data_IF_859062605040
#
_entry.id   IF_859062605040
#
_cell.length_a   1.000
_cell.length_b   1.000
_cell.length_c   1.000
_cell.angle_alpha   90.00
_cell.angle_beta   90.00
_cell.angle_gamma   90.00
#
_symmetry.space_group_name_H-M   'P 1'
#
loop_
_entity.id
_entity.type
_entity.pdbx_description
1 polymer ?
#
# COMPACT_ATOMS: atom_id res chain seq x y z
N UNK A 1 53.36 -4.49 28.22
CA UNK A 1 52.14 -4.45 27.44
C UNK A 1 51.98 -4.05 26.89
N UNK A 2 51.60 -3.70 25.95
CA UNK A 2 51.39 -2.61 24.63
C UNK A 2 50.07 -2.52 24.53
N UNK A 3 49.42 -1.14 24.36
CA UNK A 3 47.93 -1.09 23.86
C UNK A 3 47.40 -1.74 23.14
N UNK A 4 48.61 -2.17 22.09
CA UNK A 4 47.94 -3.18 20.59
C UNK A 4 47.78 -4.47 20.96
N UNK A 5 48.60 -5.03 21.69
CA UNK A 5 48.13 -6.53 22.68
C UNK A 5 46.84 -6.56 22.65
N UNK A 6 46.33 -5.70 23.62
CA UNK A 6 45.13 -5.53 24.29
C UNK A 6 43.96 -5.51 23.34
N UNK A 7 43.81 -4.81 22.28
CA UNK A 7 43.13 -5.02 21.32
C UNK A 7 42.90 -6.05 20.47
N UNK A 8 43.86 -6.88 19.79
CA UNK A 8 44.43 -7.85 19.76
C UNK A 8 43.39 -9.37 20.01
N UNK A 9 44.03 -9.23 21.20
CA UNK A 9 42.75 -9.95 22.40
C UNK A 9 41.91 -10.14 22.37
N UNK A 10 41.09 -8.69 22.83
CA UNK A 10 39.38 -8.07 22.61
C UNK A 10 39.07 -8.24 21.30
N UNK A 11 39.42 -8.29 20.11
CA UNK A 11 39.02 -8.48 18.63
C UNK A 11 38.98 -10.55 18.81
N UNK A 12 40.11 -10.55 18.67
CA UNK A 12 39.82 -12.60 18.88
C UNK A 12 39.06 -13.24 19.99
N UNK A 13 38.48 -12.33 21.06
CA UNK A 13 36.93 -12.68 22.00
C UNK A 13 36.18 -12.50 21.24
N UNK A 14 36.02 -11.42 20.63
CA UNK A 14 34.63 -11.17 20.18
C UNK A 14 34.98 -11.81 18.98
N UNK A 15 35.81 -12.35 17.88
CA UNK A 15 35.61 -13.73 16.60
C UNK A 15 34.76 -14.52 17.65
N UNK A 16 35.32 -14.95 18.88
CA UNK A 16 34.54 -16.36 19.31
C UNK A 16 33.23 -16.24 20.10
N UNK A 17 33.15 -15.44 20.25
CA UNK A 17 31.57 -15.06 20.53
C UNK A 17 30.59 -14.81 19.51
N UNK A 18 30.62 -14.39 18.41
CA UNK A 18 29.96 -14.03 17.33
C UNK A 18 29.97 -15.57 16.83
N UNK A 19 31.41 -16.62 16.69
CA UNK A 19 30.88 -17.53 15.95
C UNK A 19 29.85 -18.48 16.51
N UNK A 20 30.21 -18.75 17.87
CA UNK A 20 29.32 -19.50 18.86
C UNK A 20 27.56 -18.88 18.89
N UNK A 21 27.45 -17.38 18.96
CA UNK A 21 26.36 -17.01 18.58
C UNK A 21 25.33 -16.94 17.37
N UNK A 22 25.86 -17.11 16.52
CA UNK A 22 24.97 -17.02 14.76
C UNK A 22 24.46 -18.43 14.87
N UNK A 23 23.04 -19.03 14.81
CA UNK A 23 22.59 -20.00 14.75
C UNK A 23 23.09 -20.32 12.90
N UNK A 24 23.52 -21.66 13.40
CA UNK A 24 23.57 -22.41 11.91
C UNK A 24 22.55 -22.56 11.10
N UNK A 25 21.86 -21.87 10.67
CA UNK A 25 20.35 -22.02 9.63
C UNK A 25 20.69 -23.35 9.19
N UNK A 26 19.90 -24.27 9.80
CA UNK A 26 19.55 -26.19 8.75
C UNK A 26 18.50 -25.63 7.58
N UNK A 27 19.65 -25.28 7.00
CA UNK A 27 18.41 -24.59 5.40
C UNK A 27 18.51 -26.16 5.01
N UNK A 28 16.79 -26.84 4.61
CA UNK A 28 16.75 -28.08 3.54
C UNK A 28 17.18 -27.70 2.58
N UNK A 29 18.41 -28.19 1.65
CA UNK A 29 18.60 -28.23 0.80
C UNK A 29 17.97 -27.76 -0.61
N UNK A 30 16.51 -28.48 0.17
CA UNK A 30 15.28 -27.96 -1.57
C UNK A 30 14.21 -27.14 -1.08
N UNK A 31 14.82 -26.07 -0.61
CA UNK A 31 14.24 -24.94 -0.68
C UNK A 31 13.60 -24.29 -1.87
N UNK A 32 15.32 -23.94 -1.83
CA UNK A 32 15.53 -23.41 -3.71
C UNK A 32 14.99 -24.00 -4.89
N UNK A 33 14.86 -25.35 -5.06
CA UNK A 33 14.31 -26.13 -5.78
C UNK A 33 13.00 -26.15 -5.96
N UNK A 34 11.89 -25.90 -4.57
CA UNK A 34 10.63 -25.61 -4.54
C UNK A 34 10.48 -24.31 -4.64
N UNK A 35 10.97 -23.32 -4.94
CA UNK A 35 10.45 -22.04 -5.35
C UNK A 35 10.73 -21.86 -7.03
N UNK A 36 11.65 -22.50 -7.79
CA UNK A 36 12.60 -22.62 -8.95
C UNK A 36 10.97 -23.42 -9.57
N UNK A 37 10.37 -24.28 -8.87
CA UNK A 37 9.65 -25.26 -9.20
C UNK A 37 8.32 -24.76 -9.59
N UNK A 38 7.90 -23.50 -8.21
CA UNK A 38 6.46 -23.10 -8.74
C UNK A 38 6.63 -21.61 -9.37
N UNK A 39 8.08 -21.17 -9.57
CA UNK A 39 8.28 -19.89 -10.47
C UNK A 39 7.90 -20.85 -12.14
N UNK A 40 8.55 -21.65 -12.18
CA UNK A 40 8.07 -22.00 -13.63
C UNK A 40 6.90 -22.76 -14.14
N UNK A 41 5.93 -23.14 -12.93
CA UNK A 41 5.04 -23.71 -13.11
C UNK A 41 3.88 -22.07 -13.44
N UNK A 42 3.79 -21.30 -12.98
CA UNK A 42 3.51 -20.28 -12.68
C UNK A 42 3.81 -19.47 -14.07
N UNK A 43 5.01 -19.45 -14.80
CA UNK A 43 5.73 -18.96 -16.27
C UNK A 43 4.35 -20.15 -17.28
N UNK A 44 4.19 -21.30 -17.00
CA UNK A 44 3.36 -22.35 -17.95
C UNK A 44 2.18 -22.02 -18.11
N UNK A 45 1.82 -21.83 -16.90
CA UNK A 45 -0.01 -21.70 -17.01
C UNK A 45 -0.09 -19.98 -17.80
N UNK A 46 1.11 -18.94 -17.71
CA UNK A 46 0.68 -18.00 -18.91
C UNK A 46 0.67 -18.19 -20.03
N UNK A 47 1.74 -19.13 -20.52
CA UNK A 47 2.15 -19.12 -22.05
C UNK A 47 0.80 -20.34 -22.64
N UNK A 48 -0.13 -20.89 -22.10
CA UNK A 48 -1.16 -21.74 -22.29
C UNK A 48 -2.86 -20.36 -22.47
N UNK A 49 -2.58 -19.55 -22.21
CA UNK A 49 -3.75 -18.72 -22.14
C UNK A 49 -3.13 -17.47 -23.11
N UNK A 50 -2.19 -17.57 -23.88
CA UNK A 50 -2.00 -16.77 -25.22
C UNK A 50 -2.54 -17.05 -26.67
N UNK A 51 -3.22 -18.48 -26.88
CA UNK A 51 -3.34 -18.77 -27.95
C UNK A 51 -4.74 -19.80 -28.20
N UNK A 52 -5.75 -18.51 -27.48
CA UNK A 52 -7.11 -19.21 -28.45
C UNK A 52 -8.16 -18.12 -27.75
N UNK A 53 -8.37 -17.28 -29.23
CA UNK A 53 -9.18 -16.77 -29.18
C UNK A 53 -9.39 -15.46 -30.96
N UNK A 54 -8.68 -16.33 -31.86
CA UNK A 54 -9.25 -15.84 -33.29
C UNK A 54 -10.60 -16.41 -33.94
N UNK A 55 -11.64 -15.54 -33.90
CA UNK A 55 -12.65 -16.01 -35.01
C UNK A 55 -14.28 -16.20 -34.26
N UNK A 56 -14.81 -15.12 -34.85
CA UNK A 56 -16.12 -15.38 -35.06
C UNK A 56 -17.05 -13.81 -34.91
N UNK A 57 -17.20 -13.14 -36.37
CA UNK A 57 -18.20 -12.05 -36.77
C UNK A 57 -19.49 -12.34 -36.84
N UNK A 58 -20.18 -11.67 -36.06
CA UNK A 58 -21.86 -11.42 -36.49
C UNK A 58 -22.49 -11.42 -35.22
N UNK A 59 -23.27 -10.99 -34.82
CA UNK A 59 -24.85 -10.37 -34.57
C UNK A 59 -25.25 -9.35 -33.90
N UNK A 60 -25.67 -8.30 -35.15
CA UNK A 60 -26.52 -7.37 -34.67
C UNK A 60 -27.79 -7.26 -33.38
N UNK A 61 -27.83 -7.10 -32.47
CA UNK A 61 -29.00 -6.76 -32.23
C UNK A 61 -28.68 -5.90 -30.71
N UNK A 62 -29.46 -4.93 -30.94
CA UNK A 62 -29.87 -3.42 -30.14
C UNK A 62 -30.24 -4.12 -28.66
N UNK A 63 -29.09 -4.24 -27.79
CA UNK A 63 -29.08 -3.22 -26.49
C UNK A 63 -28.04 -2.48 -26.24
N UNK A 64 -28.80 -1.79 -25.64
CA UNK A 64 -28.33 -0.08 -25.51
C UNK A 64 -27.92 -0.29 -23.89
N UNK A 65 -26.73 -1.14 -23.73
CA UNK A 65 -25.65 -0.88 -22.53
C UNK A 65 -25.39 0.27 -22.43
N UNK A 66 -26.78 1.06 -21.62
CA UNK A 66 -25.86 2.58 -21.10
C UNK A 66 -24.94 2.49 -20.00
N UNK A 67 -23.57 2.36 -20.31
CA UNK A 67 -22.50 2.41 -19.87
C UNK A 67 -22.73 3.79 -19.27
N UNK A 68 -22.74 3.71 -17.84
CA UNK A 68 -22.73 5.25 -17.23
C UNK A 68 -21.92 5.42 -16.94
N UNK A 69 -21.33 6.45 -17.63
CA UNK A 69 -19.98 7.36 -17.05
C UNK A 69 -20.12 7.15 -15.72
N UNK A 70 -19.03 6.52 -14.73
CA UNK A 70 -18.74 6.64 -13.44
C UNK A 70 -18.29 7.74 -13.30
N UNK A 71 -19.46 8.65 -12.25
CA UNK A 71 -19.03 10.11 -11.84
C UNK A 71 -17.90 9.79 -10.93
N UNK A 72 -17.17 9.77 -10.89
CA UNK A 72 -16.05 10.11 -9.63
C UNK A 72 -15.99 11.59 -8.75
N UNK A 73 -16.76 11.59 -7.93
CA UNK A 73 -16.77 12.89 -7.30
C UNK A 73 -15.54 13.89 -7.29
N UNK A 74 -15.16 15.02 -7.50
CA UNK A 74 -14.31 16.02 -7.31
C UNK A 74 -14.14 15.96 -5.81
N UNK A 75 -12.55 15.81 -6.01
CA UNK A 75 -12.04 15.85 -4.19
C UNK A 75 -12.23 17.04 -3.66
N UNK A 76 -12.90 17.98 -2.83
CA UNK A 76 -12.63 18.73 -1.85
C UNK A 76 -11.44 19.17 -1.33
N UNK A 77 -11.17 20.35 -1.11
CA UNK A 77 -9.61 20.11 -0.26
C UNK A 77 -10.42 20.24 1.26
N UNK A 78 -9.55 19.02 2.46
CA UNK A 78 -10.69 19.09 3.57
C UNK A 78 -8.73 19.03 4.51
N UNK A 79 -9.57 19.88 5.60
CA UNK A 79 -8.97 20.04 6.30
C UNK A 79 -8.98 19.21 8.11
N UNK A 80 -9.92 18.28 7.25
CA UNK A 80 -10.48 17.18 8.34
C UNK A 80 -10.22 15.52 7.60
N UNK A 81 -10.16 14.98 8.86
CA UNK A 81 -9.50 13.74 8.63
C UNK A 81 -10.38 13.06 7.10
N UNK A 82 -9.72 12.48 6.49
CA UNK A 82 -10.53 11.82 5.26
C UNK A 82 -10.64 10.53 5.44
N UNK A 83 -11.44 9.82 5.68
CA UNK A 83 -11.82 8.42 5.85
C UNK A 83 -12.19 7.75 4.14
N UNK A 84 -11.33 6.93 3.89
CA UNK A 84 -11.90 6.07 2.77
C UNK A 84 -11.55 4.52 3.22
N UNK A 85 -12.96 3.82 2.62
CA UNK A 85 -13.19 2.33 2.45
C UNK A 85 -12.22 1.08 1.73
N UNK A 86 -11.55 0.69 2.43
CA UNK A 86 -10.43 0.00 1.90
C UNK A 86 -10.52 -1.64 2.92
N UNK A 87 -10.91 -2.83 1.74
CA UNK A 87 -10.53 -4.13 1.70
C UNK A 87 -11.73 -4.22 3.06
N UNK A 88 -13.23 -3.82 3.19
CA UNK A 88 -14.22 -4.00 4.15
C UNK A 88 -13.41 -3.80 5.36
N UNK A 89 -12.73 -2.20 5.90
CA UNK A 89 -12.78 -1.33 7.05
C UNK A 89 -12.53 0.43 6.14
N UNK A 90 -12.27 1.31 7.01
CA UNK A 90 -11.78 2.46 6.70
C UNK A 90 -10.73 3.02 7.09
N UNK A 91 -10.02 3.31 5.95
CA UNK A 91 -8.38 3.94 5.73
C UNK A 91 -8.98 5.52 6.25
N UNK A 92 -8.52 5.87 7.82
CA UNK A 92 -8.29 7.09 7.89
C UNK A 92 -6.69 7.73 7.41
N UNK A 93 -6.72 8.98 6.75
CA UNK A 93 -5.98 9.94 6.61
C UNK A 93 -6.21 11.17 6.97
N UNK A 94 -5.13 12.03 7.64
CA UNK A 94 -5.16 13.26 8.08
C UNK A 94 -4.29 14.06 6.75
N UNK A 95 -5.14 14.65 6.06
CA UNK A 95 -4.39 15.60 4.41
C UNK A 95 -4.26 17.31 4.78
N UNK A 96 -3.19 17.67 4.67
CA UNK A 96 -2.97 18.69 4.79
C UNK A 96 -3.61 20.00 3.85
N UNK A 97 -3.92 21.13 3.73
CA UNK A 97 -4.14 21.84 3.14
C UNK A 97 -3.47 21.85 1.74
N UNK A 98 -4.23 21.98 0.48
CA UNK A 98 -3.95 21.53 -0.64
C UNK A 98 -3.67 20.01 -1.15
N UNK A 99 -3.94 19.38 -0.26
CA UNK A 99 -3.59 17.69 -0.64
C UNK A 99 -5.22 17.29 -0.84
N UNK A 100 -5.23 16.52 -1.80
CA UNK A 100 -6.52 15.82 -2.58
C UNK A 100 -6.56 14.05 -2.35
N UNK A 101 -7.34 13.74 -2.20
CA UNK A 101 -7.23 12.27 -2.18
C UNK A 101 -8.67 11.55 -3.54
N UNK A 102 -8.14 10.88 -4.27
CA UNK A 102 -9.43 9.84 -4.89
C UNK A 102 -9.08 8.48 -4.95
N UNK A 103 -10.47 8.32 -4.76
CA UNK A 103 -10.66 6.73 -4.48
C UNK A 103 -11.48 6.11 -6.16
N UNK A 104 -11.01 4.66 -5.73
CA UNK A 104 -11.51 4.02 -7.20
C UNK A 104 -12.77 4.30 -6.91
N UNK A 105 -13.23 4.28 -8.43
CA UNK A 105 -15.36 4.39 -8.26
C UNK A 105 -15.72 2.71 -8.31
N UNK A 106 -14.92 1.99 -8.48
CA UNK A 106 -15.36 0.93 -7.91
C UNK A 106 -14.76 0.12 -6.45
N UNK A 107 -15.06 -0.10 -5.52
CA UNK A 107 -14.46 -0.42 -4.24
C UNK A 107 -14.06 -2.05 -4.38
N UNK A 108 -14.88 -2.50 -5.10
CA UNK A 108 -14.54 -4.19 -5.55
C UNK A 108 -12.98 -4.26 -6.21
N UNK A 109 -12.73 -3.34 -7.11
CA UNK A 109 -11.47 -3.36 -7.87
C UNK A 109 -10.20 -3.26 -6.69
N UNK A 110 -9.33 -4.07 -7.03
CA UNK A 110 -7.90 -4.14 -6.24
C UNK A 110 -7.21 -2.76 -6.28
N UNK A 111 -7.83 -1.29 -6.75
CA UNK A 111 -7.47 -0.22 -6.96
C UNK A 111 -7.27 0.91 -5.45
N UNK A 112 -5.94 0.95 -5.04
CA UNK A 112 -5.92 1.61 -4.16
C UNK A 112 -6.34 3.06 -3.96
N UNK A 113 -5.83 3.84 -3.04
CA UNK A 113 -5.91 5.48 -3.09
C UNK A 113 -5.45 6.43 -3.36
N UNK A 114 -5.28 7.16 -4.46
CA UNK A 114 -4.50 8.11 -4.60
C UNK A 114 -4.56 9.55 -3.68
N UNK A 115 -2.93 10.27 -3.59
CA UNK A 115 -3.39 11.15 -2.50
C UNK A 115 -1.94 11.96 -2.98
N UNK A 116 -2.85 13.37 -3.51
CA UNK A 116 -1.69 14.57 -4.05
C UNK A 116 -1.68 15.70 -3.90
N UNK A 117 -0.48 16.33 -3.96
CA UNK A 117 -0.43 18.34 -3.09
C UNK A 117 -1.00 18.58 -4.95
N UNK A 118 -1.89 18.37 -5.35
CA UNK A 118 -2.95 18.72 -6.87
C UNK A 118 -3.83 18.36 -6.68
N UNK A 119 -5.07 18.99 -7.29
CA UNK A 119 -6.68 18.63 -7.95
C UNK A 119 -6.16 17.15 -8.82
N UNK A 120 -6.61 16.05 -8.11
CA UNK A 120 -6.91 14.89 -8.88
C UNK A 120 -7.89 14.79 -10.30
N UNK A 121 -7.48 14.69 -11.49
CA UNK A 121 -8.86 14.06 -12.49
C UNK A 121 -9.29 12.57 -12.21
N UNK A 122 -9.74 12.67 -12.41
CA UNK A 122 -10.36 11.02 -12.61
C UNK A 122 -9.97 10.09 -13.83
N UNK A 123 -9.22 8.97 -13.70
CA UNK A 123 -9.01 8.36 -14.95
C UNK A 123 -10.34 7.65 -15.52
N UNK A 124 -11.07 8.04 -16.39
CA UNK A 124 -12.27 7.34 -17.11
C UNK A 124 -12.06 5.95 -17.40
N UNK A 125 -10.43 5.46 -17.63
CA UNK A 125 -10.48 3.94 -17.87
C UNK A 125 -9.25 3.11 -17.23
N UNK A 126 -9.92 2.69 -16.23
CA UNK A 126 -9.58 1.45 -15.23
C UNK A 126 -9.71 0.32 -15.09
N UNK A 127 -10.29 0.31 -17.05
CA UNK A 127 -10.83 -1.05 -17.32
C UNK A 127 -10.25 -2.56 -17.63
N UNK A 128 -9.24 -2.20 -17.14
CA UNK A 128 -7.76 -3.38 -17.40
C UNK A 128 -7.02 -3.40 -16.69
N UNK A 129 -7.00 -4.47 -15.95
CA UNK A 129 -5.86 -4.86 -15.05
C UNK A 129 -4.41 -4.17 -15.41
N UNK A 130 -3.83 -3.02 -14.76
CA UNK A 130 -2.70 -2.29 -15.28
C UNK A 130 -1.61 -2.82 -14.10
N UNK A 131 -0.58 -3.73 -15.35
CA UNK A 131 0.65 -4.13 -14.28
C UNK A 131 1.40 -2.84 -13.70
N UNK A 132 2.04 -2.83 -12.38
CA UNK A 132 3.07 -1.77 -11.81
C UNK A 132 2.77 -0.74 -10.55
N UNK A 133 3.31 -0.19 -10.51
CA UNK A 133 3.44 -0.11 -8.78
C UNK A 133 2.27 1.29 -9.03
N UNK A 134 1.78 2.05 -10.06
CA UNK A 134 1.04 2.87 -9.97
C UNK A 134 -0.18 2.68 -10.94
N UNK A 135 -0.98 1.66 -11.01
CA UNK A 135 -2.29 1.40 -12.26
C UNK A 135 -3.23 2.25 -11.30
N UNK A 136 -3.88 2.92 -12.87
CA UNK A 136 -4.41 4.00 -12.80
C UNK A 136 -4.19 5.20 -12.38
N UNK A 137 -2.99 5.33 -12.23
CA UNK A 137 -2.79 6.77 -12.42
C UNK A 137 -3.08 8.38 -12.27
N UNK A 138 -3.61 9.20 -11.85
CA UNK A 138 -4.71 9.97 -12.51
C UNK A 138 -3.69 10.49 -13.04
N UNK A 139 -3.51 10.77 -14.80
CA UNK A 139 -2.31 11.51 -15.36
C UNK A 139 -3.26 13.22 -15.55
N UNK A 140 -2.37 14.10 -15.14
CA UNK A 140 -0.73 14.54 -15.64
C UNK A 140 0.49 14.05 -15.40
N UNK A 141 1.17 14.45 -15.77
CA UNK A 141 2.61 14.28 -15.14
C UNK A 141 2.71 15.09 -13.40
N UNK A 142 3.74 14.86 -13.04
CA UNK A 142 3.92 15.46 -11.68
C UNK A 142 5.06 16.85 -12.72
N UNK A 143 4.55 18.15 -12.05
CA UNK A 143 5.00 19.19 -11.89
C UNK A 143 6.38 19.24 -10.98
N UNK A 144 7.51 20.27 -10.94
CA UNK A 144 8.39 20.35 -10.03
C UNK A 144 7.53 20.67 -8.66
N UNK A 145 8.22 19.99 -7.43
CA UNK A 145 7.66 20.06 -6.17
C UNK A 145 6.51 19.19 -5.57
N UNK A 146 5.38 18.59 -6.51
CA UNK A 146 4.96 17.57 -6.86
C UNK A 146 4.90 16.10 -5.89
N UNK A 147 4.04 15.83 -5.24
CA UNK A 147 4.12 14.17 -4.69
C UNK A 147 2.74 13.52 -5.20
N UNK A 148 2.37 12.23 -5.64
CA UNK A 148 1.76 11.52 -5.93
C UNK A 148 2.08 10.34 -5.39
N UNK A 149 0.94 10.25 -3.97
CA UNK A 149 0.94 8.70 -2.83
C UNK A 149 -0.24 7.58 -3.35
N UNK A 150 0.32 6.43 -3.22
CA UNK A 150 -0.78 5.64 -3.75
C UNK A 150 -0.32 4.34 -2.18
N UNK A 151 -1.70 4.01 -1.90
CA UNK A 151 -1.82 3.17 -1.03
C UNK A 151 -2.81 2.27 -1.34
N UNK A 152 -2.23 1.01 -1.60
CA UNK A 152 -3.32 -0.04 -1.88
C UNK A 152 -3.16 -1.27 -1.07
N UNK A 153 -3.93 -2.43 -0.71
CA UNK A 153 -4.45 -3.77 0.03
C UNK A 153 -2.61 -4.16 -0.44
N UNK A 154 -2.11 -5.08 0.22
CA UNK A 154 -0.46 -5.74 -0.39
C UNK A 154 -1.11 -7.04 -0.07
N UNK A 155 -1.18 -7.80 -1.06
CA UNK A 155 -1.59 -9.50 -0.81
C UNK A 155 -0.76 -9.82 -0.39
N UNK A 156 -0.69 -10.80 0.84
CA UNK A 156 0.19 -11.71 1.01
C UNK A 156 0.01 -12.18 2.30
N UNK A 157 0.97 -13.21 3.20
CA UNK A 157 1.29 -13.39 4.32
C UNK A 157 2.10 -12.94 5.03
N UNK A 158 1.73 -11.80 5.78
CA UNK A 158 2.44 -10.93 6.36
C UNK A 158 2.58 -11.86 8.05
N UNK A 159 3.74 -11.76 8.37
CA UNK A 159 4.47 -12.05 9.61
C UNK A 159 4.46 -10.58 10.47
N UNK A 160 3.55 -11.02 11.67
CA UNK A 160 3.23 -10.06 12.74
C UNK A 160 4.17 -8.88 12.70
N UNK A 161 3.98 -7.80 12.28
CA UNK A 161 5.06 -6.97 12.50
C UNK A 161 4.73 -5.76 13.45
N UNK A 162 5.52 -5.54 14.62
CA UNK A 162 5.13 -4.75 14.98
C UNK A 162 5.42 -3.09 14.63
N UNK A 163 4.16 -2.99 14.10
CA UNK A 163 4.52 -1.43 12.81
C UNK A 163 3.39 -0.76 12.45
N UNK A 164 2.30 -0.29 13.02
CA UNK A 164 1.50 0.36 12.77
C UNK A 164 1.12 1.82 11.48
N UNK A 165 2.77 2.05 11.70
CA UNK A 165 3.23 2.90 11.05
C UNK A 165 3.40 2.97 9.44
N UNK A 166 2.81 3.86 8.82
CA UNK A 166 3.59 3.48 7.39
C UNK A 166 4.76 4.34 6.71
N UNK A 167 6.19 3.89 7.28
CA UNK A 167 7.24 3.69 7.05
C UNK A 167 7.90 3.91 5.59
N UNK A 168 7.63 4.54 4.50
CA UNK A 168 7.62 5.08 3.30
C UNK A 168 9.56 5.07 3.18
N UNK A 169 10.23 4.37 2.16
CA UNK A 169 11.89 4.62 2.49
C UNK A 169 12.17 5.14 1.09
N UNK A 170 13.06 5.91 0.76
CA UNK A 170 13.96 6.07 -0.70
C UNK A 170 14.42 5.01 -1.32
N UNK A 171 13.50 4.12 -2.67
CA UNK A 171 14.23 3.45 -3.34
C UNK A 171 15.57 4.05 -4.13
N UNK A 172 16.41 3.07 -4.56
CA UNK A 172 17.70 3.10 -5.38
C UNK A 172 17.76 4.36 -6.47
N UNK A 173 16.40 4.13 -7.17
CA UNK A 173 15.94 4.88 -8.20
C UNK A 173 14.42 4.57 -8.67
N UNK A 174 14.07 5.26 -9.23
CA UNK A 174 12.50 5.49 -9.69
C UNK A 174 12.02 4.61 -10.80
N UNK A 175 11.06 3.91 -9.96
CA UNK A 175 10.33 2.91 -11.11
C UNK A 175 10.16 3.31 -12.30
N UNK A 176 9.58 2.67 -13.60
CA UNK A 176 8.74 2.73 -14.39
C UNK A 176 7.61 3.54 -14.76
N UNK A 177 6.84 3.51 -13.81
CA UNK A 177 5.61 3.92 -13.54
C UNK A 177 5.61 5.35 -12.55
N UNK A 178 6.58 5.66 -12.09
CA UNK A 178 6.83 6.91 -10.81
C UNK A 178 7.63 7.49 -12.35
N UNK A 179 8.72 7.18 -13.00
CA UNK A 179 9.32 7.84 -14.17
C UNK A 179 8.04 8.43 -15.47
N UNK A 180 7.27 7.44 -15.73
CA UNK A 180 5.90 7.69 -16.59
C UNK A 180 5.34 9.23 -16.19
N UNK A 181 5.11 8.79 -14.52
CA UNK A 181 4.50 9.92 -14.27
C UNK A 181 5.68 11.41 -13.98
N UNK A 182 6.99 11.76 -14.61
CA UNK A 182 7.74 12.36 -14.51
C UNK A 182 8.00 12.58 -13.08
N UNK A 183 8.15 11.66 -12.09
CA UNK A 183 8.89 11.53 -11.47
C UNK A 183 10.54 11.35 -11.23
N UNK A 184 10.86 12.08 -10.33
CA UNK A 184 12.75 11.45 -10.03
C UNK A 184 13.36 10.86 -8.80
N UNK A 185 12.34 10.97 -7.97
CA UNK A 185 12.60 9.76 -6.84
C UNK A 185 11.15 9.31 -6.78
N UNK A 186 11.52 7.96 -5.94
CA UNK A 186 10.15 6.93 -5.37
C UNK A 186 9.97 6.15 -3.88
N UNK A 187 9.59 6.58 -3.06
CA UNK A 187 9.55 5.47 -1.80
C UNK A 187 8.67 4.93 -2.09
N UNK A 188 8.88 3.85 -1.51
CA UNK A 188 7.87 2.77 -0.72
C UNK A 188 8.02 2.04 0.55
N UNK A 189 7.08 1.59 1.03
CA UNK A 189 6.71 0.72 2.36
C UNK A 189 5.63 -0.09 2.65
N UNK A 190 5.89 -1.07 3.45
CA UNK A 190 4.48 -1.71 3.98
C UNK A 190 4.59 -0.91 5.21
N UNK A 191 2.76 -1.29 5.67
CA UNK A 191 2.48 -1.22 6.61
C UNK A 191 1.39 -1.72 7.29
N UNK A 192 1.26 -2.50 8.50
CA UNK A 192 0.25 -3.76 9.13
C UNK A 192 -0.31 -3.23 10.15
N UNK A 193 -1.44 -2.88 10.45
CA UNK A 193 -2.52 -3.18 11.31
C UNK A 193 -3.12 -4.65 11.70
N UNK A 194 -3.45 -4.48 12.97
CA UNK A 194 -4.69 -5.54 13.95
C UNK A 194 -5.70 -5.30 13.90
N UNK A 195 -6.71 -5.40 13.28
CA UNK A 195 -7.90 -4.62 13.43
C UNK A 195 -9.09 -5.70 14.06
N UNK A 196 -9.35 -5.58 15.18
CA UNK A 196 -10.71 -7.26 15.06
C UNK A 196 -10.29 -8.45 14.54
N UNK A 197 -9.15 -8.34 14.96
CA UNK A 197 -8.07 -10.41 14.92
C UNK A 197 -7.82 -10.38 13.92
N UNK A 198 -8.15 -9.17 12.32
CA UNK A 198 -7.75 -9.91 11.50
C UNK A 198 -6.47 -8.56 10.72
N UNK A 199 -5.58 -9.16 10.25
CA UNK A 199 -4.35 -8.31 9.68
C UNK A 199 -4.89 -7.70 8.49
N UNK A 200 -4.35 -6.59 8.47
CA UNK A 200 -4.52 -5.41 7.01
C UNK A 200 -3.62 -4.76 6.66
N UNK A 201 -2.86 -4.89 5.47
CA UNK A 201 -1.79 -4.82 5.02
C UNK A 201 -1.85 -3.97 4.19
N UNK A 202 -1.06 -2.88 3.79
CA UNK A 202 -1.09 -1.65 3.09
C UNK A 202 0.16 -1.41 2.60
N UNK A 203 0.51 -1.26 1.15
CA UNK A 203 1.77 -0.80 0.40
C UNK A 203 1.56 0.86 0.37
N UNK A 204 2.84 1.39 0.50
CA UNK A 204 2.31 2.53 -0.03
C UNK A 204 3.30 2.71 -1.04
N UNK A 205 3.26 3.85 -1.89
CA UNK A 205 4.17 3.76 -3.00
C UNK A 205 4.16 5.33 -2.97
N UNK A 206 5.16 6.26 -3.42
CA UNK A 206 5.02 7.36 -3.14
C UNK A 206 6.49 8.02 -4.64
N UNK A 207 5.26 8.74 -5.26
CA UNK A 207 6.33 9.21 -6.67
C UNK A 207 6.47 10.52 -6.75
N UNK A 208 7.92 11.03 -6.69
CA UNK A 208 7.83 12.61 -5.97
C UNK A 208 8.39 13.45 -7.55
N UNK A 209 9.02 14.51 -7.48
CA UNK A 209 9.20 15.38 -8.70
C UNK A 209 9.95 16.38 -8.24
N UNK A 210 11.44 16.66 -8.32
CA UNK A 210 11.85 17.54 -7.77
C UNK A 210 11.24 18.20 -6.18
N UNK A 211 11.12 17.15 -5.45
CA UNK A 211 10.24 17.57 -3.94
C UNK A 211 11.42 18.42 -3.41
N UNK A 212 10.59 19.54 -2.68
CA UNK A 212 11.29 20.29 -1.71
C UNK A 212 11.39 19.40 -0.31
N UNK A 213 12.33 20.02 0.93
CA UNK A 213 12.14 19.35 2.32
C UNK A 213 10.54 19.25 2.62
N UNK A 214 9.70 20.81 1.99
CA UNK A 214 8.14 20.69 3.02
C UNK A 214 7.28 19.92 1.80
N UNK A 215 7.62 19.11 0.61
CA UNK A 215 6.82 18.40 0.35
C UNK A 215 7.16 17.01 0.75
N UNK A 216 8.32 16.57 1.19
CA UNK A 216 8.81 15.90 1.62
C UNK A 216 8.69 15.09 3.23
N UNK A 217 8.15 16.54 4.08
CA UNK A 217 7.74 16.23 5.44
C UNK A 217 5.99 16.44 5.21
N UNK A 218 5.84 16.91 4.33
CA UNK A 218 3.92 16.67 4.21
C UNK A 218 3.75 15.29 4.12
N UNK A 219 4.20 14.48 2.91
CA UNK A 219 3.98 13.12 2.40
C UNK A 219 4.51 12.11 3.95
N UNK A 220 5.48 12.30 4.85
CA UNK A 220 5.91 11.76 5.96
C UNK A 220 4.63 11.80 6.87
N UNK A 221 4.32 13.07 7.34
CA UNK A 221 2.90 13.69 8.03
C UNK A 221 1.85 13.15 7.75
N UNK A 222 1.09 12.82 6.44
CA UNK A 222 0.02 11.64 5.82
C UNK A 222 -0.01 10.60 5.86
N UNK A 223 1.50 10.20 5.68
CA UNK A 223 1.49 8.45 6.10
C UNK A 223 1.61 8.43 7.36
N UNK A 224 2.11 9.04 8.48
CA UNK A 224 2.57 8.93 9.66
C UNK A 224 1.14 8.97 10.35
N UNK A 225 0.18 9.38 9.79
CA UNK A 225 -1.09 9.41 10.11
C UNK A 225 -2.32 8.29 9.79
N UNK A 226 -2.18 7.61 8.92
CA UNK A 226 -2.39 6.23 8.57
C UNK A 226 -3.02 5.44 10.03
N UNK A 227 -4.40 5.47 9.77
CA UNK A 227 -5.17 4.49 10.69
C UNK A 227 -6.25 3.38 10.25
N UNK A 228 -6.26 1.91 10.04
CA UNK A 228 -7.15 1.25 9.96
C UNK A 228 -8.09 1.08 10.94
N UNK A 229 -9.30 1.51 10.76
CA UNK A 229 -10.63 0.98 11.23
C UNK A 229 -11.32 0.00 11.03
N UNK A 230 -11.84 -1.06 11.95
CA UNK A 230 -13.18 -1.96 11.48
C UNK A 230 -14.30 -1.83 11.48
N UNK A 231 -14.45 -1.33 10.15
CA UNK A 231 -16.21 -1.40 10.18
C UNK A 231 -17.25 -2.30 10.19
N UNK A 232 -16.90 -3.23 10.29
CA UNK A 232 -17.30 -5.03 10.36
C UNK A 232 -17.87 -4.99 11.50
N UNK A 233 -17.35 -4.71 12.84
CA UNK A 233 -17.30 -4.87 14.17
C UNK A 233 -18.77 -3.66 14.22
N UNK A 234 -19.94 -4.89 15.16
CA UNK A 234 -21.10 -4.52 15.58
C UNK A 234 -20.61 -3.22 16.44
N UNK A 235 -21.54 -1.91 16.44
CA UNK A 235 -21.11 -1.03 17.32
C UNK A 235 -21.50 -1.99 19.11
N UNK A 236 -20.46 -1.78 19.66
CA UNK A 236 -20.35 -2.30 20.79
C UNK A 236 -21.77 -1.77 21.71
N UNK A 237 -22.72 -2.84 22.18
CA UNK A 237 -23.81 -2.35 22.60
C UNK A 237 -23.73 -1.61 23.92
N UNK A 238 -23.59 -0.54 23.60
CA UNK A 238 -23.52 0.03 25.05
C UNK A 238 -24.35 -0.17 25.56
N UNK A 239 -24.31 -1.03 26.70
CA UNK A 239 -24.87 -1.65 28.11
C UNK A 239 -25.23 -0.27 28.94
N UNK A 240 -26.69 0.03 28.31
CA UNK A 240 -27.35 0.95 29.05
C UNK A 240 -27.84 0.20 30.20
N UNK A 241 -26.71 0.55 31.46
CA UNK A 241 -26.94 0.37 32.82
C UNK A 241 -28.21 1.21 33.28
N UNK A 242 -29.22 0.84 33.17
CA UNK A 242 -30.58 1.66 33.52
C UNK A 242 -30.33 1.51 35.35
N UNK A 243 -30.22 2.67 35.79
CA UNK A 243 -30.33 2.53 37.19
C UNK A 243 -30.97 1.95 37.97
N UNK A 244 -31.30 0.47 38.46
CA UNK A 244 -32.63 0.68 39.33
C UNK A 244 -32.34 1.61 40.48
N UNK A 245 -33.27 2.69 40.85
CA UNK A 245 -33.99 3.54 41.79
C UNK A 245 -33.63 2.38 43.38
N UNK A 246 -33.25 3.58 44.08
CA UNK A 246 -33.96 3.76 45.66
C UNK A 246 -35.52 3.46 45.50
N UNK A 247 -35.60 2.06 46.12
CA UNK A 247 -36.97 2.89 47.44
C UNK A 247 -37.15 2.23 49.04
N UNK A 248 -37.31 3.37 49.63
CA UNK A 248 -37.33 3.47 50.50
C UNK A 248 -38.23 2.26 51.59
N UNK A 249 -37.56 2.25 52.82
CA UNK A 249 -38.59 2.19 53.57
C UNK A 249 -37.37 2.70 55.14
#
# INVERSE_FOLDING_TARGET
>A
MSSTDEREAHEQRLRELLAGAVPTPTVPPDRMHRIHGRVLRRRRRRALAATAAAGAVVALLYGSLVVQPLRTQPASPSTERHRIEVAGGTLGLDLPDGWYATEPADPAAPAGVFVANRPLKASESCLTAPTGDFPCAPRPALSDGEALIFLRTAPGVWDTVDGTDVEASPRPAPGESCRSLGGDQEWAGPAVWLAAERLFALEADVCLRNASAATLAEVRAILGTAAYYDTTAPPASGGSGGGLRDDAK
#
